data_IF_304981987301
#
_entry.id   IF_304981987301
#
_cell.length_a   1.000
_cell.length_b   1.000
_cell.length_c   1.000
_cell.angle_alpha   90.00
_cell.angle_beta   90.00
_cell.angle_gamma   90.00
#
_symmetry.space_group_name_H-M   'P 1'
#
loop_
_entity.id
_entity.type
_entity.pdbx_description
1 polymer ?
#
# COMPACT_ATOMS: atom_id res chain seq x y z
N UNK A 1 -17.06 -1.70 -24.87
CA UNK A 1 -17.74 -2.35 -23.78
C UNK A 1 -17.39 -1.45 -22.37
N UNK A 2 -18.63 -1.23 -22.00
CA UNK A 2 -18.67 -0.25 -20.88
C UNK A 2 -18.38 -1.59 -19.80
N UNK A 3 -16.85 -0.92 -19.17
CA UNK A 3 -16.62 -1.57 -17.53
C UNK A 3 -18.02 -0.35 -16.93
N UNK A 4 -18.52 -1.71 -16.42
CA UNK A 4 -19.45 -0.91 -15.06
C UNK A 4 -18.67 -0.64 -14.31
N UNK A 5 -18.40 0.68 -13.69
CA UNK A 5 -17.77 1.52 -12.85
C UNK A 5 -18.90 1.04 -11.73
N UNK A 6 -18.38 0.22 -10.95
CA UNK A 6 -19.17 -0.20 -9.89
C UNK A 6 -19.42 1.11 -8.93
N UNK A 7 -20.32 1.71 -8.58
CA UNK A 7 -20.89 2.81 -8.16
C UNK A 7 -20.28 2.39 -6.55
N UNK A 8 -19.67 3.52 -6.20
CA UNK A 8 -18.65 2.72 -4.94
C UNK A 8 -19.40 3.29 -4.24
N UNK A 9 -19.68 2.41 -2.82
CA UNK A 9 -20.94 2.77 -1.58
C UNK A 9 -20.10 3.60 -0.70
N UNK A 10 -20.45 5.22 -0.43
CA UNK A 10 -20.51 5.64 0.34
C UNK A 10 -20.91 5.05 1.82
N UNK A 11 -21.90 4.83 1.61
CA UNK A 11 -22.41 4.21 2.85
C UNK A 11 -21.10 2.94 3.34
N UNK A 12 -21.04 1.92 2.85
CA UNK A 12 -19.94 0.78 2.82
C UNK A 12 -18.73 1.31 3.23
N UNK A 13 -18.00 2.23 2.52
CA UNK A 13 -16.99 2.96 3.21
C UNK A 13 -17.39 3.70 4.47
N UNK A 14 -18.18 4.51 4.66
CA UNK A 14 -18.33 5.17 6.24
C UNK A 14 -17.95 3.68 7.11
N UNK A 15 -18.81 2.51 6.96
CA UNK A 15 -18.73 1.22 7.56
C UNK A 15 -17.75 0.69 7.77
N UNK A 16 -16.76 0.71 6.18
CA UNK A 16 -15.35 0.17 6.68
C UNK A 16 -14.01 1.13 7.83
N UNK A 17 -14.57 2.03 7.73
CA UNK A 17 -13.63 2.88 8.37
C UNK A 17 -14.01 3.23 10.16
N UNK A 18 -15.25 2.99 10.40
CA UNK A 18 -16.36 2.65 11.52
C UNK A 18 -15.74 0.98 12.12
N UNK A 19 -15.59 0.12 11.57
CA UNK A 19 -15.14 -1.31 11.81
C UNK A 19 -13.35 -0.88 12.16
N UNK A 20 -12.70 -0.55 11.09
CA UNK A 20 -11.21 -0.25 11.56
C UNK A 20 -11.07 0.58 12.71
N UNK A 21 -11.41 1.62 13.03
CA UNK A 21 -11.56 2.21 14.49
C UNK A 21 -11.69 1.15 15.35
N UNK A 22 -12.72 0.26 15.32
CA UNK A 22 -12.97 -0.62 16.27
C UNK A 22 -12.88 -1.45 16.49
N UNK A 23 -12.55 -2.01 15.22
CA UNK A 23 -11.24 -3.04 15.34
C UNK A 23 -9.71 -3.15 16.04
N UNK A 24 -9.24 -1.88 15.47
CA UNK A 24 -7.95 -0.98 16.32
C UNK A 24 -8.18 -0.84 17.96
N UNK A 25 -9.29 -0.29 18.45
CA UNK A 25 -9.42 -0.31 19.68
C UNK A 25 -9.51 -1.76 20.51
N UNK A 26 -10.16 -2.50 19.82
CA UNK A 26 -10.20 -3.85 20.57
C UNK A 26 -8.71 -4.53 20.61
N UNK A 27 -7.71 -4.00 20.01
CA UNK A 27 -6.06 -4.65 20.27
C UNK A 27 -6.15 -6.03 19.55
N UNK A 28 -6.69 -5.96 17.90
CA UNK A 28 -7.01 -7.01 16.71
C UNK A 28 -5.38 -6.47 16.15
N UNK A 29 -4.47 -7.49 16.02
CA UNK A 29 -2.69 -7.55 15.03
C UNK A 29 -3.21 -6.75 13.83
N UNK A 30 -2.12 -6.15 13.57
CA UNK A 30 -2.01 -5.60 12.10
C UNK A 30 -2.42 -6.16 11.13
N UNK A 31 -1.88 -7.41 11.03
CA UNK A 31 -2.30 -8.62 10.03
C UNK A 31 -3.94 -8.83 9.86
N UNK A 32 -4.60 -8.55 11.15
CA UNK A 32 -6.29 -8.20 10.97
C UNK A 32 -7.14 -7.52 10.55
N UNK A 33 -5.86 -6.34 10.57
CA UNK A 33 -6.51 -5.00 10.43
C UNK A 33 -6.20 -4.72 8.97
N UNK A 34 -4.90 -4.85 8.60
CA UNK A 34 -4.97 -5.22 6.79
C UNK A 34 -5.42 -5.61 6.02
N UNK A 35 -5.36 -6.99 6.46
CA UNK A 35 -6.43 -7.83 5.39
C UNK A 35 -8.10 -7.53 5.97
N UNK A 36 -8.40 -7.20 6.98
CA UNK A 36 -10.12 -6.95 7.01
C UNK A 36 -10.16 -5.36 6.36
N UNK A 37 -8.97 -4.70 6.20
CA UNK A 37 -9.57 -3.45 5.58
C UNK A 37 -9.56 -3.30 4.18
N UNK A 38 -8.48 -4.25 3.80
CA UNK A 38 -8.76 -4.44 2.12
C UNK A 38 -9.69 -4.85 1.85
N UNK A 39 -10.19 -6.23 2.19
CA UNK A 39 -11.43 -7.14 2.26
C UNK A 39 -12.57 -5.98 2.23
N UNK A 40 -12.90 -5.50 2.89
CA UNK A 40 -14.06 -4.18 2.90
C UNK A 40 -14.07 -3.32 2.12
N UNK A 41 -12.74 -2.86 1.72
CA UNK A 41 -12.94 -1.54 0.56
C UNK A 41 -12.82 -2.35 -0.54
N UNK A 42 -12.98 -3.84 -0.80
CA UNK A 42 -12.61 -4.20 -2.40
C UNK A 42 -14.66 -4.68 -2.35
N UNK A 43 -15.08 -5.00 -1.13
CA UNK A 43 -16.79 -5.57 -0.99
C UNK A 43 -17.11 -3.76 -1.33
N UNK A 44 -17.24 -2.60 -0.71
CA UNK A 44 -17.79 -1.32 -0.89
C UNK A 44 -17.41 -0.92 -2.70
N UNK A 45 -17.07 -1.68 -3.19
CA UNK A 45 -16.86 -1.65 -4.58
C UNK A 45 -15.68 -0.78 -5.38
N UNK A 46 -14.40 -0.43 -4.31
CA UNK A 46 -13.29 -0.14 -4.91
C UNK A 46 -12.97 -1.26 -6.21
N UNK A 47 -11.99 -0.55 -6.90
CA UNK A 47 -11.42 -1.70 -7.81
C UNK A 47 -10.16 -1.87 -7.81
N UNK A 48 -9.83 -2.16 -6.47
CA UNK A 48 -8.18 -2.06 -5.71
C UNK A 48 -7.76 -3.77 -6.56
N UNK A 49 -6.63 -4.13 -7.32
CA UNK A 49 -5.84 -5.10 -7.29
C UNK A 49 -5.17 -5.79 -6.52
N UNK A 50 -4.26 -4.76 -5.99
CA UNK A 50 -3.37 -4.76 -4.80
C UNK A 50 -2.96 -3.79 -3.85
N UNK A 51 -2.60 -4.34 -2.43
CA UNK A 51 -2.78 -3.24 -1.63
C UNK A 51 -1.51 -3.30 -1.21
N UNK A 52 -0.11 -1.99 -0.53
CA UNK A 52 0.64 -2.53 0.12
C UNK A 52 0.97 -1.55 0.80
N UNK A 53 1.14 -2.22 2.05
CA UNK A 53 1.60 -0.94 3.23
C UNK A 53 2.42 -1.38 4.07
N UNK A 54 3.60 -0.33 4.36
CA UNK A 54 4.38 -0.46 4.88
C UNK A 54 4.42 0.58 6.54
N UNK A 55 5.02 -0.29 7.33
CA UNK A 55 5.13 0.94 9.01
C UNK A 55 6.55 0.68 8.91
N UNK A 56 7.25 1.92 9.50
CA UNK A 56 8.41 1.94 10.33
C UNK A 56 7.84 1.10 11.71
N UNK A 57 8.40 -0.08 12.31
CA UNK A 57 8.86 -0.26 13.37
C UNK A 57 9.88 -0.25 14.15
N UNK A 58 9.66 0.24 15.82
CA UNK A 58 10.55 0.02 16.81
C UNK A 58 11.02 -0.75 17.20
N UNK A 59 11.57 -2.07 16.35
CA UNK A 59 11.67 -3.36 15.95
C UNK A 59 13.49 -3.25 16.33
N UNK A 60 13.84 -3.99 17.50
CA UNK A 60 15.24 -4.10 17.14
C UNK A 60 15.85 -5.15 16.05
N UNK A 61 14.65 -6.01 15.06
CA UNK A 61 15.36 -6.54 14.09
C UNK A 61 14.80 -6.72 13.07
N UNK A 62 13.76 -4.99 12.89
CA UNK A 62 13.29 -5.06 11.49
C UNK A 62 13.24 -3.34 11.40
N UNK A 63 13.31 -2.81 10.44
CA UNK A 63 12.95 -1.28 10.27
C UNK A 63 11.69 -1.01 10.26
N UNK A 64 11.25 -1.93 9.53
CA UNK A 64 9.50 -1.81 9.15
C UNK A 64 9.43 -3.13 8.71
N UNK A 65 7.95 -3.47 8.69
CA UNK A 65 6.47 -4.75 8.39
C UNK A 65 6.06 -3.80 7.12
N UNK A 66 5.99 -4.71 5.89
CA UNK A 66 5.23 -4.65 4.94
C UNK A 66 4.14 -5.80 4.77
N UNK A 67 3.28 -5.25 4.29
CA UNK A 67 1.66 -6.06 4.07
C UNK A 67 1.61 -5.68 2.76
N UNK A 68 1.33 -6.82 2.12
CA UNK A 68 0.83 -6.87 0.12
C UNK A 68 -0.33 -7.76 0.24
N UNK A 69 -1.12 -6.66 -0.07
CA UNK A 69 -2.84 -7.62 -0.34
C UNK A 69 -3.18 -7.71 -1.58
N UNK A 70 -3.27 -9.03 -2.06
CA UNK A 70 -4.18 -9.25 -3.09
C UNK A 70 -5.54 -10.11 -3.53
N UNK A 71 -6.68 -9.13 -4.34
CA UNK A 71 -7.22 -9.61 -4.57
C UNK A 71 -7.82 -11.21 -4.57
N UNK A 72 -8.46 -12.11 -3.89
CA UNK A 72 -8.98 -13.32 -4.03
C UNK A 72 -7.29 -14.07 -3.75
N UNK A 73 -6.53 -13.50 -3.39
CA UNK A 73 -5.06 -14.50 -2.73
C UNK A 73 -4.59 -13.93 -1.37
N UNK A 74 -5.15 -12.95 -0.47
CA UNK A 74 -5.21 -12.78 0.30
C UNK A 74 -4.12 -11.70 1.01
N UNK A 75 -2.80 -11.87 1.73
CA UNK A 75 -2.15 -10.87 2.98
C UNK A 75 -1.10 -11.92 2.85
N UNK A 76 0.10 -11.00 2.51
CA UNK A 76 1.86 -11.81 2.84
C UNK A 76 1.93 -9.97 3.81
N UNK A 77 3.06 -11.11 4.33
CA UNK A 77 3.88 -9.68 5.87
C UNK A 77 5.05 -10.49 5.28
N UNK A 78 5.95 -9.06 5.49
CA UNK A 78 7.05 -9.18 4.99
C UNK A 78 8.01 -8.45 5.96
N UNK A 79 9.06 -8.56 6.90
CA UNK A 79 9.79 -7.72 7.39
C UNK A 79 11.16 -7.03 6.56
N UNK A 80 11.48 -5.82 6.67
CA UNK A 80 12.29 -5.25 6.06
C UNK A 80 13.19 -4.78 6.99
N UNK A 81 14.69 -5.01 6.74
CA UNK A 81 15.99 -4.86 7.47
C UNK A 81 16.90 -3.84 6.61
N UNK A 82 17.15 -2.89 6.54
CA UNK A 82 18.90 -2.63 6.31
C UNK A 82 19.83 -3.08 6.73
N UNK A 83 20.61 -3.93 5.87
CA UNK A 83 22.36 -4.31 6.52
C UNK A 83 23.26 -3.56 6.77
N UNK A 84 23.58 -3.32 7.88
CA UNK A 84 24.71 -2.19 7.67
C UNK A 84 24.54 -0.77 7.31
N UNK A 85 23.27 -0.58 7.69
CA UNK A 85 22.81 1.09 7.36
C UNK A 85 22.23 0.93 5.71
N UNK A 86 22.82 -0.12 5.15
CA UNK A 86 22.35 0.35 3.52
C UNK A 86 21.03 -0.09 3.28
N UNK A 87 20.62 0.67 2.80
CA UNK A 87 19.08 0.58 2.28
C UNK A 87 19.45 -0.66 0.47
N UNK A 88 18.29 -1.46 0.69
CA UNK A 88 18.32 -2.65 -0.21
C UNK A 88 18.00 -1.96 -1.54
N UNK A 89 18.62 -2.37 -2.76
CA UNK A 89 18.34 -1.93 -3.90
C UNK A 89 16.64 -1.78 -4.35
N UNK A 90 15.80 -2.84 -3.50
CA UNK A 90 14.44 -2.97 -4.14
C UNK A 90 13.94 -1.65 -3.71
N UNK A 91 14.33 -1.26 -2.36
CA UNK A 91 13.97 -0.06 -1.70
C UNK A 91 14.49 1.16 -2.21
N UNK A 92 15.70 1.14 -2.89
CA UNK A 92 16.04 2.51 -3.48
C UNK A 92 15.81 3.04 -4.69
N UNK A 93 15.60 2.01 -5.38
CA UNK A 93 14.60 2.15 -7.39
C UNK A 93 13.11 1.84 -7.04
N UNK A 94 12.41 2.22 -5.43
CA UNK A 94 11.18 2.01 -5.15
C UNK A 94 10.23 3.64 -5.88
N UNK A 95 9.09 3.72 -5.70
CA UNK A 95 8.17 4.85 -5.46
C UNK A 95 8.55 5.60 -4.27
N UNK A 96 8.76 4.36 -3.25
CA UNK A 96 8.99 5.43 -1.74
C UNK A 96 9.59 5.83 -1.94
N UNK A 97 11.09 5.41 -2.44
CA UNK A 97 12.18 6.19 -2.06
C UNK A 97 12.37 7.34 -2.54
N UNK A 98 11.92 7.43 -3.91
CA UNK A 98 11.58 9.02 -4.63
C UNK A 98 10.58 9.75 -4.62
N UNK A 99 9.43 9.36 -3.71
CA UNK A 99 8.53 10.17 -2.26
C UNK A 99 9.45 10.46 -1.78
N UNK A 100 10.07 10.07 -0.47
CA UNK A 100 11.04 10.67 0.41
C UNK A 100 12.15 11.73 0.19
N UNK A 101 13.13 11.06 -0.83
CA UNK A 101 14.15 11.62 -1.30
C UNK A 101 13.49 13.11 -1.58
N UNK A 102 12.15 13.40 -2.36
CA UNK A 102 11.53 14.58 -3.39
C UNK A 102 10.87 15.45 -2.47
N UNK A 103 10.46 14.77 -0.81
CA UNK A 103 9.65 15.17 -0.33
C UNK A 103 8.14 15.67 -0.49
N UNK A 104 7.86 14.46 -1.52
CA UNK A 104 6.43 14.23 -1.69
C UNK A 104 5.50 13.58 -1.31
N UNK A 105 4.29 13.97 -0.35
CA UNK A 105 3.59 13.10 0.12
C UNK A 105 2.89 12.14 -0.61
N UNK A 106 2.79 12.28 -1.97
CA UNK A 106 2.11 11.24 -3.11
C UNK A 106 2.75 11.14 -4.70
N UNK A 107 2.18 10.05 -5.15
CA UNK A 107 2.38 9.44 -6.55
C UNK A 107 1.44 8.59 -7.75
N UNK A 108 0.87 9.13 -8.09
CA UNK A 108 0.19 8.65 -9.17
C UNK A 108 0.55 8.42 -10.27
N UNK A 109 0.29 7.35 -11.01
CA UNK A 109 0.69 7.14 -12.37
C UNK A 109 -0.27 6.58 -13.28
N UNK A 110 -0.91 6.44 -14.22
CA UNK A 110 -1.33 5.46 -14.81
C UNK A 110 0.14 4.93 -15.88
N UNK A 111 -0.49 3.43 -15.62
CA UNK A 111 0.91 2.49 -16.30
C UNK A 111 0.26 2.32 -17.84
N UNK A 112 1.34 2.53 -18.50
CA UNK A 112 1.24 1.78 -20.38
C UNK A 112 2.34 0.81 -20.21
N UNK A 113 1.68 -0.92 -20.35
CA UNK A 113 2.61 -1.96 -21.21
C UNK A 113 3.46 -1.37 -22.09
N UNK A 114 3.28 -0.72 -22.99
CA UNK A 114 4.11 -0.09 -24.50
C UNK A 114 5.08 0.49 -23.60
N UNK A 115 4.89 1.61 -22.39
CA UNK A 115 6.45 2.48 -22.34
C UNK A 115 7.40 1.52 -21.44
N UNK A 116 8.21 2.14 -21.24
CA UNK A 116 9.47 1.27 -20.58
C UNK A 116 9.00 2.14 -18.89
N UNK A 117 9.05 1.18 -18.02
CA UNK A 117 8.71 1.40 -16.49
C UNK A 117 9.79 2.19 -15.58
N UNK A 118 9.05 2.96 -15.21
CA UNK A 118 9.56 4.44 -14.43
C UNK A 118 10.28 3.74 -12.97
N UNK A 119 9.80 2.59 -12.74
CA UNK A 119 10.11 1.53 -10.93
C UNK A 119 9.82 0.14 -11.63
N UNK A 120 10.83 -0.32 -11.26
CA UNK A 120 10.33 -2.17 -11.62
C UNK A 120 9.61 -2.61 -11.02
N UNK A 121 8.41 -2.38 -10.17
CA UNK A 121 7.72 -2.09 -9.71
C UNK A 121 6.00 -1.84 -10.68
N UNK A 122 6.34 -1.24 -11.36
CA UNK A 122 5.45 -1.10 -12.49
C UNK A 122 5.16 -1.99 -13.46
N UNK A 123 6.73 -3.25 -13.69
CA UNK A 123 6.66 -4.15 -14.50
C UNK A 123 5.67 -5.42 -14.25
N UNK A 124 6.01 -5.60 -13.06
CA UNK A 124 5.14 -6.81 -11.95
C UNK A 124 3.89 -6.30 -12.07
N UNK A 125 3.49 -5.08 -11.97
CA UNK A 125 1.97 -4.54 -11.80
C UNK A 125 1.42 -5.02 -13.32
N UNK A 126 1.72 -4.32 -14.13
CA UNK A 126 1.44 -4.47 -15.60
C UNK A 126 1.15 -5.82 -15.65
N UNK A 127 1.82 -6.59 -15.76
CA UNK A 127 1.84 -8.07 -15.78
C UNK A 127 0.43 -8.86 -15.07
N UNK A 128 0.18 -8.03 -13.94
CA UNK A 128 -0.96 -7.91 -13.19
C UNK A 128 -2.57 -7.55 -13.92
N UNK A 129 -2.06 -6.68 -15.07
CA UNK A 129 -3.21 -5.55 -15.70
C UNK A 129 -3.68 -4.44 -14.84
N UNK A 130 -2.61 -4.30 -13.73
CA UNK A 130 -3.07 -3.13 -13.21
C UNK A 130 -2.66 -1.71 -14.06
N UNK A 131 -3.70 -0.76 -14.25
CA UNK A 131 -3.63 0.54 -14.83
C UNK A 131 -3.34 1.76 -14.70
N UNK A 132 -3.71 1.90 -13.03
CA UNK A 132 -3.69 2.78 -11.98
C UNK A 132 -2.78 2.39 -11.03
N UNK A 133 -1.70 3.13 -10.32
CA UNK A 133 -1.06 3.54 -9.59
C UNK A 133 -1.11 4.39 -8.41
N UNK A 134 -1.08 4.50 -7.41
CA UNK A 134 -0.87 5.31 -6.34
C UNK A 134 -0.27 5.50 -5.16
N UNK A 135 0.94 5.52 -4.96
CA UNK A 135 2.07 5.66 -3.69
C UNK A 135 1.87 6.91 -2.97
N UNK A 136 1.82 6.84 -1.28
CA UNK A 136 1.98 7.83 -0.83
C UNK A 136 2.69 7.95 0.89
N UNK A 137 3.29 8.11 1.30
CA UNK A 137 3.82 8.56 2.28
C UNK A 137 2.84 9.29 3.82
N UNK A 138 2.61 8.82 4.97
CA UNK A 138 1.96 9.55 6.11
C UNK A 138 3.36 9.37 6.95
N UNK A 139 4.03 10.32 7.47
CA UNK A 139 4.51 10.51 8.75
C UNK A 139 3.73 10.76 9.64
N UNK A 140 4.36 9.97 11.14
CA UNK A 140 4.11 9.76 12.61
C UNK A 140 4.19 11.01 12.93
N UNK A 141 3.64 12.03 13.45
CA UNK A 141 4.03 13.05 14.14
C UNK A 141 4.84 14.18 13.66
N UNK A 142 5.19 13.97 12.20
CA UNK A 142 5.39 15.15 11.34
C UNK A 142 6.70 14.62 10.89
N UNK A 143 7.53 13.69 11.67
CA UNK A 143 8.98 13.24 11.53
C UNK A 143 8.64 11.78 10.51
N UNK A 144 9.61 12.13 9.21
CA UNK A 144 9.91 11.63 8.32
C UNK A 144 10.39 10.17 8.30
N UNK A 145 11.21 10.19 9.33
CA UNK A 145 11.71 8.47 9.88
C UNK A 145 10.83 7.61 10.33
N UNK A 146 9.92 8.18 10.93
CA UNK A 146 8.51 7.70 11.15
C UNK A 146 7.33 7.60 10.63
N UNK A 147 6.71 6.18 10.36
CA UNK A 147 5.14 6.70 9.79
C UNK A 147 4.83 5.36 8.70
N UNK A 148 4.02 5.30 8.16
CA UNK A 148 3.54 4.43 6.88
C UNK A 148 3.45 5.10 5.61
N UNK A 149 4.49 4.17 4.75
CA UNK A 149 4.24 4.17 3.50
C UNK A 149 3.25 3.31 3.02
N UNK A 150 2.80 3.51 1.71
CA UNK A 150 2.12 2.65 0.83
C UNK A 150 1.61 3.12 -0.81
N UNK A 151 0.71 2.14 -1.16
CA UNK A 151 0.34 1.90 -2.50
C UNK A 151 -1.16 1.34 -2.77
N UNK A 152 -1.73 2.02 -3.61
CA UNK A 152 -2.91 1.10 -4.08
C UNK A 152 -3.14 1.26 -5.78
N UNK A 153 -3.38 -0.17 -6.05
CA UNK A 153 -3.67 -0.55 -7.91
C UNK A 153 -4.53 -0.40 -7.86
N UNK A 154 -5.16 -0.37 -9.07
CA UNK A 154 -6.83 -0.66 -9.65
C UNK A 154 -6.34 -1.17 -11.57
#
# INVERSE_FOLDING_TARGET
MSTAQAEISTILMDKVADWLSQSALAGNDLETLVKGFCERLAAAGLPLKRVHLSFSMLHPLYDALGFTWLRGQGLEVEGFRSENGVHSDRFLTSPYYHLLSNKLDHLRRRLDPSVRSEFPVFDDLGRMGVTDYMAFVHPFNGDTSQGMMGSWST
#
